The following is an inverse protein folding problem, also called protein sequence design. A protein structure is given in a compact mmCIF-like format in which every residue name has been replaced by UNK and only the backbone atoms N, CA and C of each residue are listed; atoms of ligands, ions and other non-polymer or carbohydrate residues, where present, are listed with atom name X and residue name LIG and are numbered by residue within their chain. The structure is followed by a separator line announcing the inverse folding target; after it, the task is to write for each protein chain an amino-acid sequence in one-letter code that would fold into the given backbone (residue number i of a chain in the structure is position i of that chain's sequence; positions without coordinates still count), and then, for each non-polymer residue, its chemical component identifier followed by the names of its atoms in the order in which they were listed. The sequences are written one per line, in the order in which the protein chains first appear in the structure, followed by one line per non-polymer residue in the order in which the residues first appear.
data_IF_614117199947
#
_entry.id   IF_614117199947
#
_cell.length_a   1.000
_cell.length_b   1.000
_cell.length_c   1.000
_cell.angle_alpha   90.00
_cell.angle_beta   90.00
_cell.angle_gamma   90.00
#
_symmetry.space_group_name_H-M   'P 1'
#
loop_
_entity.id
_entity.type
_entity.pdbx_description
1 polymer ?
#
# COMPACT_ATOMS: atom_id res chain seq x y z
N UNK A 1 9.58 -6.89 21.29
CA UNK A 1 9.49 -8.43 20.65
C UNK A 1 7.70 -8.21 20.56
N UNK A 2 6.84 -7.75 21.58
CA UNK A 2 5.34 -7.87 21.55
C UNK A 2 4.59 -7.28 20.21
N UNK A 3 5.18 -5.52 20.44
CA UNK A 3 4.48 -4.60 19.54
C UNK A 3 4.57 -5.02 18.19
N UNK A 4 5.68 -5.09 17.51
CA UNK A 4 5.25 -5.54 15.75
C UNK A 4 4.57 -6.87 15.90
N UNK A 5 4.58 -8.03 16.35
CA UNK A 5 3.92 -9.05 16.53
C UNK A 5 2.43 -8.39 16.81
N UNK A 6 2.21 -7.81 17.63
CA UNK A 6 0.95 -7.39 18.29
C UNK A 6 0.54 -6.40 17.05
N UNK A 7 0.96 -5.67 16.22
CA UNK A 7 0.93 -4.63 15.13
C UNK A 7 0.57 -5.81 13.97
N UNK A 8 1.34 -7.09 13.57
CA UNK A 8 0.71 -8.20 12.89
C UNK A 8 -0.39 -8.28 13.59
N UNK A 9 -0.68 -8.60 14.54
CA UNK A 9 -1.91 -9.03 15.64
C UNK A 9 -2.63 -7.99 15.67
N UNK A 10 -2.25 -6.38 15.70
CA UNK A 10 -3.40 -5.35 15.56
C UNK A 10 -3.77 -4.94 14.05
N UNK A 11 -3.37 -5.34 12.92
CA UNK A 11 -3.49 -5.17 11.98
C UNK A 11 -4.25 -6.57 11.71
N UNK A 12 -4.40 -7.67 12.21
CA UNK A 12 -5.29 -8.75 12.19
C UNK A 12 -6.44 -8.98 13.32
N UNK A 13 -6.58 -7.83 14.64
CA UNK A 13 -7.67 -7.39 15.89
C UNK A 13 -8.06 -6.48 15.47
N UNK A 14 -7.53 -5.20 14.94
CA UNK A 14 -8.42 -4.04 14.70
C UNK A 14 -9.66 -4.64 13.84
N UNK A 15 -9.20 -5.56 13.05
CA UNK A 15 -9.66 -6.56 12.13
C UNK A 15 -11.30 -7.40 12.77
N UNK A 16 -11.00 -7.78 13.99
CA UNK A 16 -11.70 -8.37 14.77
C UNK A 16 -12.46 -7.53 15.43
N UNK A 17 -12.34 -6.17 16.11
CA UNK A 17 -12.79 -5.12 16.71
C UNK A 17 -14.11 -4.09 15.42
N UNK A 18 -13.34 -3.97 14.45
CA UNK A 18 -14.28 -3.67 12.96
C UNK A 18 -15.21 -4.72 13.17
N UNK A 19 -14.97 -6.37 13.17
CA UNK A 19 -15.97 -6.88 12.43
C UNK A 19 -17.16 -7.52 14.02
N UNK A 20 -16.22 -7.42 15.01
CA UNK A 20 -17.24 -7.57 16.39
C UNK A 20 -18.59 -6.05 16.62
N UNK A 21 -17.94 -4.92 16.43
CA UNK A 21 -18.46 -3.96 15.78
C UNK A 21 -19.81 -3.98 14.57
N UNK A 22 -19.83 -5.00 14.28
CA UNK A 22 -21.57 -5.68 13.55
C UNK A 22 -22.27 -6.67 13.77
N UNK A 23 -21.27 -7.07 14.90
CA UNK A 23 -21.98 -8.09 15.58
C UNK A 23 -22.94 -7.69 17.14
N UNK A 24 -23.53 -6.85 17.05
CA UNK A 24 -24.60 -6.48 18.26
C UNK A 24 -25.59 -5.79 18.12
N UNK A 25 -26.61 -6.43 18.10
CA UNK A 25 -27.94 -6.46 18.31
C UNK A 25 -29.06 -5.13 16.83
N UNK A 26 -29.24 -5.86 15.92
CA UNK A 26 -31.00 -5.61 15.46
C UNK A 26 -31.49 -5.20 16.89
N UNK A 27 -31.92 -4.19 17.09
CA UNK A 27 -33.39 -3.47 17.61
C UNK A 27 -34.12 -2.55 16.85
N UNK A 28 -34.89 -2.87 15.88
CA UNK A 28 -35.82 -1.98 15.60
C UNK A 28 -36.32 -1.34 16.03
N UNK A 29 -36.53 0.43 16.42
CA UNK A 29 -36.40 1.27 16.78
C UNK A 29 -36.36 2.65 15.88
N UNK A 30 -37.55 2.73 15.01
CA UNK A 30 -37.46 3.47 13.88
C UNK A 30 -37.76 4.93 14.77
N UNK A 31 -36.62 5.89 14.99
CA UNK A 31 -37.09 7.41 15.56
C UNK A 31 -37.32 8.23 14.38
N UNK A 32 -38.76 8.90 14.02
CA UNK A 32 -38.92 9.42 12.86
C UNK A 32 -38.67 10.50 13.30
N UNK A 33 -37.34 11.65 12.99
CA UNK A 33 -37.19 12.98 12.72
C UNK A 33 -37.33 13.62 11.55
N UNK A 34 -38.61 12.80 10.79
CA UNK A 34 -38.88 13.40 9.46
C UNK A 34 -39.83 15.05 9.73
N UNK A 35 -39.86 15.70 10.86
CA UNK A 35 -40.29 17.07 10.33
C UNK A 35 -39.44 18.12 11.02
N UNK A 36 -38.90 18.95 10.41
CA UNK A 36 -38.84 20.74 10.29
C UNK A 36 -37.50 20.66 9.49
N UNK A 37 -37.88 21.28 8.11
CA UNK A 37 -37.09 21.87 7.13
C UNK A 37 -37.00 21.74 6.10
N UNK A 38 -38.40 21.50 5.15
CA UNK A 38 -38.50 22.07 3.91
C UNK A 38 -39.23 23.14 3.48
N UNK A 39 -38.14 23.93 2.98
CA UNK A 39 -38.09 24.98 2.19
C UNK A 39 -36.93 25.86 1.91
N UNK A 40 -36.55 25.53 0.34
CA UNK A 40 -35.68 26.15 0.05
C UNK A 40 -34.25 25.35 -0.49
N UNK A 41 -34.41 24.19 -0.73
CA UNK A 41 -32.98 23.41 -1.17
C UNK A 41 -33.08 22.89 -2.74
N UNK A 42 -34.31 23.32 -3.59
CA UNK A 42 -34.34 22.79 -4.95
C UNK A 42 -33.19 23.86 -5.81
N UNK A 43 -33.11 24.76 -5.90
CA UNK A 43 -32.40 25.37 -6.71
C UNK A 43 -30.87 25.06 -6.09
N UNK A 44 -30.56 24.56 -5.47
CA UNK A 44 -28.98 24.16 -4.62
C UNK A 44 -28.49 22.53 -5.75
N UNK A 45 -29.80 21.54 -5.76
CA UNK A 45 -29.53 20.27 -6.60
C UNK A 45 -29.29 20.38 -7.99
N UNK A 46 -30.09 21.77 -8.50
CA UNK A 46 -29.94 22.14 -10.11
C UNK A 46 -28.27 22.51 -10.55
N UNK A 47 -28.19 23.07 -9.33
CA UNK A 47 -26.24 23.47 -9.47
C UNK A 47 -25.33 22.47 -9.15
N UNK A 48 -25.53 21.02 -8.73
CA UNK A 48 -25.04 20.10 -8.95
C UNK A 48 -25.00 19.04 -9.98
N UNK A 49 -25.82 19.11 -10.51
CA UNK A 49 -25.90 18.58 -12.04
C UNK A 49 -25.21 18.89 -12.84
N UNK A 50 -24.88 19.94 -13.12
CA UNK A 50 -24.34 20.63 -14.68
C UNK A 50 -22.95 20.80 -14.60
N UNK A 51 -21.92 20.22 -13.20
CA UNK A 51 -20.34 20.10 -12.95
C UNK A 51 -20.28 18.43 -13.51
N UNK A 52 -21.08 17.59 -14.11
CA UNK A 52 -20.94 16.19 -13.82
C UNK A 52 -20.20 15.41 -14.29
N UNK A 53 -19.45 15.79 -15.46
CA UNK A 53 -18.39 14.87 -15.69
C UNK A 53 -16.76 15.72 -15.13
N UNK A 54 -15.99 14.59 -14.50
CA UNK A 54 -14.74 15.49 -14.14
C UNK A 54 -13.92 15.56 -15.06
N UNK A 55 -13.74 16.90 -15.21
CA UNK A 55 -12.29 16.62 -16.37
C UNK A 55 -11.26 16.02 -16.36
N UNK A 56 -10.64 14.98 -16.90
CA UNK A 56 -9.88 14.59 -16.59
C UNK A 56 -8.37 15.11 -16.84
N UNK A 57 -7.74 14.44 -15.53
CA UNK A 57 -6.34 15.06 -14.94
C UNK A 57 -6.94 15.64 -13.67
N UNK A 58 -7.86 16.33 -13.60
CA UNK A 58 -8.11 16.85 -12.05
C UNK A 58 -8.37 16.10 -10.81
N UNK A 59 -8.02 16.47 -9.75
CA UNK A 59 -8.35 15.84 -8.10
C UNK A 59 -10.08 14.98 -8.44
N UNK A 60 -10.89 15.70 -8.51
CA UNK A 60 -11.96 14.95 -9.15
C UNK A 60 -12.16 14.21 -9.75
N UNK A 61 -11.41 13.77 -10.84
CA UNK A 61 -11.44 12.98 -12.18
C UNK A 61 -11.06 11.55 -10.85
N UNK A 62 -9.65 12.08 -10.67
CA UNK A 62 -9.19 10.85 -9.72
C UNK A 62 -9.56 10.27 -7.80
N UNK A 63 -10.37 10.99 -7.67
CA UNK A 63 -11.07 10.78 -6.46
C UNK A 63 -12.40 10.26 -6.88
N UNK A 64 -13.09 10.36 -7.95
CA UNK A 64 -13.81 9.65 -8.83
C UNK A 64 -13.93 8.39 -9.17
N UNK A 65 -12.65 8.14 -9.74
CA UNK A 65 -12.14 7.08 -10.33
C UNK A 65 -11.94 6.00 -8.16
N UNK A 66 -11.10 6.59 -7.53
CA UNK A 66 -11.21 5.66 -6.46
C UNK A 66 -12.49 5.31 -5.80
N UNK A 67 -13.36 6.23 -5.74
CA UNK A 67 -14.75 6.06 -5.47
C UNK A 67 -15.09 4.89 -6.12
N UNK A 68 -15.18 4.79 -7.58
CA UNK A 68 -15.67 3.51 -8.36
C UNK A 68 -14.79 2.19 -8.39
N UNK A 69 -13.81 2.41 -8.33
CA UNK A 69 -13.08 1.16 -7.97
C UNK A 69 -12.98 0.54 -6.34
N UNK A 70 -13.59 1.72 -5.66
CA UNK A 70 -13.82 0.94 -3.76
C UNK A 70 -15.12 -0.31 -3.97
N UNK A 71 -16.14 0.48 -5.39
CA UNK A 71 -17.42 -0.90 -5.45
C UNK A 71 -17.00 -1.37 -6.78
N UNK A 72 -16.36 -1.61 -7.63
CA UNK A 72 -15.70 -2.90 -8.15
C UNK A 72 -14.82 -2.28 -9.05
N UNK A 73 -13.28 -2.51 -8.63
CA UNK A 73 -12.05 -2.56 -9.08
C UNK A 73 -11.83 -2.88 -10.17
N UNK A 74 -12.55 -3.70 -11.02
CA UNK A 74 -12.79 -4.72 -12.50
C UNK A 74 -13.32 -3.83 -12.87
N UNK A 75 -14.45 -3.30 -12.86
CA UNK A 75 -14.90 -2.30 -13.96
C UNK A 75 -14.84 -1.21 -14.11
N UNK A 76 -14.43 -0.20 -12.79
CA UNK A 76 -13.40 0.83 -12.65
C UNK A 76 -12.14 0.92 -13.31
N UNK A 77 -11.39 -0.10 -13.81
CA UNK A 77 -10.06 -0.42 -14.55
C UNK A 77 -10.87 -1.06 -15.89
N UNK A 78 -11.63 -1.22 -16.08
CA UNK A 78 -12.07 -1.82 -17.42
C UNK A 78 -12.87 -0.25 -18.51
N UNK A 79 -13.39 0.34 -17.69
CA UNK A 79 -13.30 1.66 -18.18
C UNK A 79 -12.13 2.35 -18.52
N UNK A 80 -11.32 2.71 -18.31
CA UNK A 80 -10.18 3.22 -18.49
C UNK A 80 -8.47 2.48 -19.31
N UNK A 81 -9.17 1.31 -19.69
CA UNK A 81 -8.29 0.60 -20.20
C UNK A 81 -8.32 0.53 -21.63
N UNK A 82 -6.87 0.71 -22.23
CA UNK A 82 -6.53 0.70 -23.50
C UNK A 82 -5.24 0.17 -24.24
N UNK A 83 -5.36 -0.61 -24.81
CA UNK A 83 -4.26 -1.68 -25.52
C UNK A 83 -3.46 -1.09 -26.17
N UNK A 84 -3.86 -0.15 -26.68
CA UNK A 84 -3.10 0.81 -27.83
C UNK A 84 -2.38 1.79 -27.45
N UNK A 85 -3.19 2.32 -25.64
CA UNK A 85 -2.39 3.56 -25.32
C UNK A 85 -1.11 3.06 -24.02
N UNK A 86 -1.65 1.64 -23.64
CA UNK A 86 -0.64 0.65 -23.24
C UNK A 86 1.11 0.72 -24.15
N UNK A 87 0.55 0.32 -25.74
CA UNK A 87 1.47 -0.02 -26.50
C UNK A 87 2.45 1.15 -26.86
N UNK A 88 1.55 2.35 -27.31
CA UNK A 88 2.31 4.12 -27.31
C UNK A 88 3.38 4.63 -26.00
N UNK A 89 2.51 4.01 -25.15
CA UNK A 89 3.78 4.41 -23.70
C UNK A 89 5.07 3.61 -23.48
N UNK A 90 4.72 2.23 -23.76
CA UNK A 90 6.05 1.33 -23.96
C UNK A 90 6.79 1.86 -24.96
N UNK A 91 6.60 2.32 -25.86
CA UNK A 91 7.46 2.70 -27.25
C UNK A 91 7.55 4.37 -27.09
N UNK A 92 6.72 5.34 -25.82
CA UNK A 92 7.51 6.20 -25.35
C UNK A 92 9.01 5.88 -24.42
N UNK A 93 8.72 5.00 -23.65
CA UNK A 93 9.52 4.67 -22.55
C UNK A 93 10.89 4.61 -23.04
N UNK A 94 10.95 3.28 -24.27
CA UNK A 94 11.57 2.81 -24.79
C UNK A 94 12.49 4.17 -25.39
N UNK A 95 12.01 4.86 -26.14
CA UNK A 95 12.61 6.12 -26.99
C UNK A 95 13.05 7.60 -25.91
N UNK A 96 12.67 7.46 -24.98
CA UNK A 96 13.07 8.42 -23.61
C UNK A 96 14.29 7.99 -22.85
N UNK A 97 13.95 6.58 -22.50
CA UNK A 97 15.76 5.80 -22.01
C UNK A 97 16.60 6.07 -23.21
N UNK A 98 16.57 6.12 -24.41
CA UNK A 98 18.06 6.37 -25.06
C UNK A 98 18.10 5.06 -25.98
N UNK A 99 17.21 3.80 -26.24
CA UNK A 99 17.63 2.54 -25.78
C UNK A 99 17.72 2.11 -27.40
N UNK A 100 18.73 1.36 -28.08
CA UNK A 100 18.42 0.88 -29.13
C UNK A 100 17.48 0.11 -29.87
N UNK A 101 17.12 0.66 -31.02
CA UNK A 101 15.95 -0.03 -31.89
C UNK A 101 15.66 -1.34 -32.31
N UNK A 102 17.10 -2.21 -31.67
CA UNK A 102 16.40 -3.44 -31.87
C UNK A 102 15.88 -4.17 -30.97
N UNK A 103 15.98 -3.65 -29.86
CA UNK A 103 14.79 -4.06 -28.42
C UNK A 103 13.43 -3.43 -28.88
N UNK A 104 13.16 -1.95 -29.61
CA UNK A 104 11.98 -2.02 -29.90
C UNK A 104 11.15 -2.99 -31.34
N UNK A 105 12.19 -3.68 -31.72
CA UNK A 105 11.38 -4.36 -32.85
C UNK A 105 11.25 -5.95 -32.07
N UNK A 106 11.61 -6.52 -31.56
CA UNK A 106 11.45 -7.89 -30.80
C UNK A 106 9.82 -7.58 -29.65
N UNK A 107 10.06 -6.59 -28.83
CA UNK A 107 9.24 -6.05 -27.91
C UNK A 107 7.75 -5.46 -28.52
N UNK A 108 7.77 -4.82 -29.84
CA UNK A 108 6.54 -4.22 -30.57
C UNK A 108 5.99 -5.45 -31.11
N UNK A 109 7.03 -6.97 -31.36
CA UNK A 109 5.79 -7.65 -31.87
C UNK A 109 5.25 -8.99 -31.00
N UNK A 110 5.12 -8.37 -29.53
CA UNK A 110 4.39 -8.89 -28.83
C UNK A 110 2.93 -8.47 -28.82
N UNK A 111 1.86 -9.20 -29.28
CA UNK A 111 0.05 -8.80 -28.73
C UNK A 111 0.33 -8.67 -27.55
N UNK A 112 0.56 -6.60 -27.54
CA UNK A 112 0.73 -6.14 -26.11
C UNK A 112 -0.86 -6.41 -25.54
N UNK A 113 -1.73 -6.48 -26.13
CA UNK A 113 -3.34 -6.68 -25.83
C UNK A 113 -3.39 -8.19 -25.07
N UNK A 114 -2.82 -8.87 -25.49
CA UNK A 114 -3.48 -10.37 -24.91
C UNK A 114 -2.41 -10.72 -23.29
N UNK A 115 -1.32 -10.03 -23.50
CA UNK A 115 -0.55 -10.03 -22.39
C UNK A 115 -0.60 -8.93 -21.58
N UNK A 116 -0.58 -7.40 -21.76
CA UNK A 116 -0.71 -6.51 -21.04
C UNK A 116 -1.65 -6.47 -20.28
N UNK A 117 -3.06 -6.94 -20.83
CA UNK A 117 -4.16 -7.45 -19.97
C UNK A 117 -4.09 -8.26 -19.29
N UNK A 118 -3.78 -9.52 -19.07
CA UNK A 118 -3.46 -10.67 -18.23
C UNK A 118 -3.04 -10.34 -17.36
N UNK A 119 -1.86 -9.29 -16.77
CA UNK A 119 -0.99 -9.42 -16.01
C UNK A 119 -1.40 -8.25 -15.35
N UNK A 120 -1.75 -6.63 -15.75
CA UNK A 120 -2.47 -5.73 -15.32
C UNK A 120 -3.71 -5.93 -14.69
N UNK A 121 -4.81 -6.56 -15.41
CA UNK A 121 -5.61 -7.62 -14.85
C UNK A 121 -5.75 -8.40 -13.45
N UNK A 122 -4.26 -9.17 -13.71
CA UNK A 122 -4.10 -9.91 -12.38
C UNK A 122 -3.70 -9.04 -11.00
N UNK A 123 -2.85 -7.99 -11.85
CA UNK A 123 -2.73 -7.09 -10.61
C UNK A 123 -3.36 -6.20 -9.88
N UNK A 124 -4.80 -5.75 -10.57
CA UNK A 124 -5.91 -5.48 -10.22
C UNK A 124 -6.81 -6.41 -9.34
N UNK A 125 -6.65 -7.44 -9.90
CA UNK A 125 -7.53 -8.29 -9.42
C UNK A 125 -7.22 -8.58 -7.68
N UNK A 126 -6.27 -9.23 -7.83
CA UNK A 126 -5.30 -9.71 -6.51
C UNK A 126 -5.28 -8.05 -5.53
N UNK A 127 -5.93 -7.20 -5.93
CA UNK A 127 -5.42 -6.45 -5.31
C UNK A 127 -6.91 -6.50 -4.62
N UNK A 128 -7.96 -6.70 -4.38
CA UNK A 128 -8.55 -6.98 -3.40
C UNK A 128 -10.17 -5.73 -4.02
N UNK A 129 -11.69 -6.90 -4.21
CA UNK A 129 -12.65 -6.38 -4.72
C UNK A 129 -13.09 -5.76 -3.30
N UNK A 130 -12.72 -6.19 -1.94
CA UNK A 130 -12.97 -5.43 -0.76
C UNK A 130 -12.08 -4.56 -0.32
N UNK A 131 -11.30 -3.33 -1.06
CA UNK A 131 -10.47 -2.46 -0.84
C UNK A 131 -11.36 -1.28 -1.04
N UNK A 132 -10.95 -0.18 0.33
CA UNK A 132 -11.04 1.03 0.29
C UNK A 132 -9.97 2.02 -0.68
N UNK A 133 -10.25 2.92 -1.81
CA UNK A 133 -9.00 3.23 -2.41
C UNK A 133 -9.69 4.76 -1.93
N UNK A 134 -8.01 5.54 -1.58
CA UNK A 134 -8.07 6.57 -1.50
C UNK A 134 -7.24 7.33 -2.34
N UNK A 135 -7.70 8.26 -3.11
CA UNK A 135 -6.94 9.52 -3.66
C UNK A 135 -5.67 10.25 -3.01
N UNK A 136 -4.49 10.17 -3.29
CA UNK A 136 -3.58 11.39 -2.68
C UNK A 136 -2.90 12.30 -3.17
N UNK A 137 -2.62 12.71 -4.77
CA UNK A 137 -2.14 13.34 -5.65
C UNK A 137 -2.35 12.77 -6.72
N UNK A 138 -1.73 13.49 -7.88
CA UNK A 138 -1.58 13.51 -8.90
C UNK A 138 -1.10 14.45 -10.04
N UNK A 139 0.22 13.83 -10.69
CA UNK A 139 1.39 14.83 -11.38
C UNK A 139 1.39 14.70 -13.03
N UNK A 140 1.16 15.49 -13.66
CA UNK A 140 1.33 15.21 -15.17
C UNK A 140 2.41 15.50 -15.58
N UNK A 141 2.97 14.68 -16.23
CA UNK A 141 4.32 15.30 -17.48
C UNK A 141 3.96 14.83 -18.68
N UNK A 142 4.89 15.27 -19.82
CA UNK A 142 5.00 14.76 -21.00
C UNK A 142 3.63 13.84 -21.71
N UNK A 143 2.76 14.36 -21.43
CA UNK A 143 1.07 13.69 -22.08
C UNK A 143 0.93 12.75 -21.00
N UNK A 144 1.63 12.25 -20.16
CA UNK A 144 1.23 11.25 -18.79
C UNK A 144 0.47 12.04 -17.98
N UNK A 145 -0.37 11.30 -16.79
CA UNK A 145 -0.50 11.79 -15.44
C UNK A 145 0.17 10.96 -14.58
N UNK A 146 0.68 10.69 -13.80
CA UNK A 146 1.31 9.78 -12.29
C UNK A 146 0.28 10.06 -11.68
N UNK A 147 -0.73 9.00 -10.94
CA UNK A 147 -1.82 9.38 -9.37
C UNK A 147 -1.08 8.07 -8.82
N UNK A 148 -1.64 8.69 -7.52
CA UNK A 148 -1.03 7.96 -5.90
C UNK A 148 -2.14 8.03 -5.25
N UNK A 149 -2.20 6.47 -4.98
CA UNK A 149 -3.31 6.19 -4.31
C UNK A 149 -2.51 5.29 -3.06
N UNK A 150 -3.60 5.35 -1.96
CA UNK A 150 -3.57 4.59 -0.98
C UNK A 150 -4.49 3.70 -1.29
N UNK A 151 -4.24 2.39 -0.96
CA UNK A 151 -5.23 0.64 -1.15
C UNK A 151 -5.29 0.29 0.49
N UNK A 152 -6.88 0.39 1.60
CA UNK A 152 -6.80 0.02 2.80
C UNK A 152 -7.06 -1.60 2.38
N UNK A 153 -6.17 -2.09 2.79
CA UNK A 153 -6.52 -4.03 2.76
C UNK A 153 -6.38 -4.32 4.04
N UNK A 154 -7.02 -5.45 4.46
CA UNK A 154 -7.31 -6.16 5.72
C UNK A 154 -5.80 -6.34 6.37
N UNK A 155 -4.45 -5.91 5.54
CA UNK A 155 -3.75 -6.32 6.33
C UNK A 155 -2.76 -5.44 5.87
N UNK A 156 -3.17 -4.04 6.09
CA UNK A 156 -2.14 -2.80 5.94
C UNK A 156 -2.81 -1.75 4.56
N UNK A 157 -2.03 -1.18 4.39
CA UNK A 157 -1.82 0.36 3.19
C UNK A 157 -1.19 -0.64 2.75
N UNK A 158 -1.60 -0.22 1.17
CA UNK A 158 -0.73 -0.40 -0.21
C UNK A 158 -0.52 0.82 -0.62
N UNK A 159 0.40 1.21 -0.98
CA UNK A 159 0.80 2.36 -2.44
C UNK A 159 1.09 1.93 -3.87
N UNK A 160 -0.15 2.34 -4.04
CA UNK A 160 -0.23 2.79 -5.93
C UNK A 160 -0.07 3.70 -6.34
N UNK A 161 0.95 3.60 -7.69
CA UNK A 161 1.06 5.02 -8.59
C UNK A 161 0.35 4.42 -9.96
N UNK A 162 -0.33 4.67 -10.22
CA UNK A 162 -0.92 4.47 -11.89
C UNK A 162 -1.06 5.58 -12.62
N UNK A 163 -0.33 5.02 -14.03
CA UNK A 163 0.26 6.20 -15.14
C UNK A 163 -0.79 5.95 -16.02
N UNK A 164 -1.66 6.94 -16.28
CA UNK A 164 -2.66 7.35 -17.50
C UNK A 164 -1.75 7.93 -18.44
N UNK A 165 -2.63 8.00 -19.43
CA UNK A 165 -2.16 8.31 -21.18
C UNK A 165 -3.15 9.62 -20.96
N UNK A 166 -2.64 10.78 -21.47
CA UNK A 166 -3.88 12.42 -21.62
C UNK A 166 -4.49 12.66 -22.54
N UNK A 167 -3.95 11.41 -23.93
CA UNK A 167 -4.88 11.79 -24.94
C UNK A 167 -5.86 11.01 -24.78
N UNK A 168 -5.82 9.98 -24.71
CA UNK A 168 -7.38 9.05 -24.49
C UNK A 168 -6.97 8.48 -23.09
N UNK A 169 -7.61 9.22 -22.02
CA UNK A 169 -7.37 8.69 -19.96
C UNK A 169 -7.62 7.22 -20.04
N UNK A 170 -5.97 6.58 -20.43
CA UNK A 170 -6.25 5.04 -20.09
C UNK A 170 -5.05 4.54 -19.58
N UNK A 171 -5.38 4.01 -18.81
CA UNK A 171 -4.26 3.40 -17.79
C UNK A 171 -3.58 2.72 -18.62
N UNK A 172 -1.60 2.79 -17.99
CA UNK A 172 -0.86 2.37 -19.08
C UNK A 172 0.36 1.75 -18.15
N UNK A 173 0.52 2.31 -16.79
CA UNK A 173 1.53 1.22 -15.99
C UNK A 173 0.51 1.29 -14.44
N UNK A 174 1.10 0.47 -13.91
CA UNK A 174 0.20 -0.22 -12.55
C UNK A 174 2.24 -0.22 -11.66
N UNK A 175 1.72 0.70 -10.74
CA UNK A 175 3.34 0.42 -10.01
C UNK A 175 2.60 0.60 -8.52
N UNK A 176 3.13 -0.70 -7.92
CA UNK A 176 3.05 -0.67 -6.27
C UNK A 176 4.26 -0.25 -5.22
N UNK A 177 3.93 1.00 -5.26
CA UNK A 177 5.28 1.86 -4.75
C UNK A 177 6.64 1.32 -4.26
N UNK A 178 5.84 0.68 -2.89
CA UNK A 178 6.47 -0.91 -1.79
C UNK A 178 7.73 -1.23 -2.98
N UNK A 179 7.88 -1.87 -4.35
CA UNK A 179 8.28 -2.50 -5.07
C UNK A 179 9.12 -1.44 -5.81
N UNK A 180 10.33 -2.24 -6.55
CA UNK A 180 11.43 -0.99 -7.06
C UNK A 180 10.83 -1.21 -8.48
N UNK A 181 10.29 -2.06 -9.46
CA UNK A 181 9.88 -2.04 -10.48
C UNK A 181 8.03 -1.81 -10.30
N UNK A 182 7.62 -1.26 -11.49
CA UNK A 182 6.35 -1.24 -12.24
C UNK A 182 6.07 -2.72 -12.77
N UNK A 183 5.02 -2.89 -13.18
CA UNK A 183 4.76 -4.05 -13.95
C UNK A 183 5.04 -3.91 -15.45
N UNK A 184 5.13 -3.21 -15.54
CA UNK A 184 5.59 -2.34 -17.32
C UNK A 184 7.36 -2.54 -16.84
N UNK A 185 7.95 -1.76 -16.50
CA UNK A 185 9.71 -1.83 -16.29
C UNK A 185 10.15 -3.57 -15.87
N UNK A 186 9.28 -3.98 -15.67
CA UNK A 186 9.48 -6.05 -14.89
C UNK A 186 9.77 -6.44 -16.63
N UNK A 187 8.73 -5.90 -17.49
CA UNK A 187 8.76 -6.57 -18.62
C UNK A 187 10.07 -6.12 -19.46
N UNK A 188 10.08 -4.60 -19.59
CA UNK A 188 10.83 -3.98 -20.59
C UNK A 188 12.36 -4.39 -19.49
N UNK A 189 12.57 -4.69 -18.22
CA UNK A 189 13.77 -5.16 -17.67
C UNK A 189 14.29 -6.62 -17.81
N UNK A 190 13.01 -7.63 -18.13
CA UNK A 190 13.59 -8.90 -18.60
C UNK A 190 13.50 -9.08 -20.36
N UNK A 191 13.11 -8.61 -21.03
CA UNK A 191 13.48 -8.19 -22.67
C UNK A 191 14.92 -7.83 -22.75
N UNK A 192 15.28 -6.63 -22.40
CA UNK A 192 16.76 -6.21 -22.41
C UNK A 192 17.72 -7.02 -21.88
N UNK A 193 17.27 -7.89 -20.97
CA UNK A 193 18.02 -8.97 -20.34
C UNK A 193 18.60 -9.75 -21.23
N UNK A 194 17.18 -10.49 -21.93
CA UNK A 194 17.23 -11.37 -22.98
C UNK A 194 18.44 -11.36 -24.14
N UNK A 195 18.08 -10.02 -24.59
CA UNK A 195 19.01 -9.64 -25.54
C UNK A 195 19.87 -9.29 -25.47
N UNK A 196 20.61 -8.89 -24.12
CA UNK A 196 21.71 -8.63 -23.78
C UNK A 196 23.11 -9.75 -24.24
N UNK A 197 23.72 -9.31 -25.56
CA UNK A 197 25.17 -10.32 -25.95
C UNK A 197 26.16 -10.12 -24.67
N UNK A 198 25.75 -9.79 -23.43
CA UNK A 198 26.94 -9.98 -22.66
C UNK A 198 26.59 -11.49 -21.91
N UNK A 199 25.55 -11.72 -21.75
CA UNK A 199 25.19 -13.25 -21.05
C UNK A 199 25.26 -14.15 -22.42
N UNK A 200 25.65 -15.38 -21.91
CA UNK A 200 25.34 -16.55 -22.73
C UNK A 200 23.98 -16.77 -22.70
N UNK A 201 23.61 -18.16 -23.89
CA UNK A 201 22.27 -18.40 -23.74
C UNK A 201 21.71 -19.46 -22.52
N UNK A 202 23.18 -19.78 -22.38
CA UNK A 202 22.66 -20.64 -20.99
C UNK A 202 22.16 -20.06 -19.68
N UNK A 203 22.90 -18.99 -19.60
CA UNK A 203 22.65 -17.63 -18.49
C UNK A 203 21.27 -17.59 -18.27
N UNK A 204 20.70 -16.76 -19.72
CA UNK A 204 19.43 -16.37 -20.39
C UNK A 204 18.34 -17.46 -19.64
N UNK A 205 18.26 -18.41 -20.18
CA UNK A 205 18.08 -19.57 -20.13
C UNK A 205 17.59 -19.69 -18.33
N UNK A 206 18.86 -19.95 -17.79
CA UNK A 206 18.15 -20.01 -16.04
C UNK A 206 18.26 -18.95 -15.82
N UNK A 207 18.29 -18.05 -15.99
CA UNK A 207 17.38 -16.68 -15.09
C UNK A 207 16.14 -16.72 -15.62
N UNK A 208 15.44 -17.04 -16.25
CA UNK A 208 13.94 -17.01 -16.93
C UNK A 208 13.28 -18.36 -16.41
N UNK A 209 13.80 -19.26 -16.26
CA UNK A 209 13.74 -20.48 -15.66
C UNK A 209 13.69 -19.86 -13.96
N UNK A 210 14.49 -19.51 -13.34
CA UNK A 210 14.64 -18.49 -11.98
C UNK A 210 13.04 -17.87 -11.92
N UNK A 211 13.51 -17.02 -12.61
CA UNK A 211 11.88 -16.11 -12.82
C UNK A 211 10.56 -16.71 -13.01
N UNK A 212 10.55 -17.73 -13.96
CA UNK A 212 9.07 -18.30 -13.89
C UNK A 212 9.24 -19.34 -12.52
N UNK A 213 9.76 -19.58 -11.64
CA UNK A 213 9.63 -20.52 -10.47
C UNK A 213 9.46 -19.62 -9.30
N UNK A 214 9.67 -18.92 -9.53
CA UNK A 214 9.47 -17.72 -8.73
C UNK A 214 7.94 -17.10 -9.26
N UNK A 215 7.35 -16.73 -10.08
CA UNK A 215 6.04 -16.52 -10.33
C UNK A 215 4.90 -17.58 -10.12
N UNK A 216 5.48 -18.88 -9.31
CA UNK A 216 4.76 -20.13 -9.45
C UNK A 216 4.87 -20.48 -8.18
N UNK A 217 5.83 -19.42 -7.23
CA UNK A 217 6.14 -20.24 -5.70
C UNK A 217 6.42 -21.18 -5.27
N UNK A 218 7.23 -21.88 -6.66
CA UNK A 218 8.13 -23.07 -7.01
C UNK A 218 9.65 -23.25 -6.26
N UNK A 219 9.69 -22.83 -4.89
CA UNK A 219 10.78 -22.61 -4.26
C UNK A 219 11.69 -23.89 -4.60
N UNK A 220 11.78 -25.06 -4.65
CA UNK A 220 12.27 -25.83 -5.31
C UNK A 220 13.27 -26.07 -6.55
N UNK A 221 12.49 -25.58 -7.57
CA UNK A 221 12.83 -25.26 -8.76
C UNK A 221 13.84 -23.93 -8.71
N UNK A 222 13.43 -23.02 -8.31
CA UNK A 222 13.97 -21.47 -7.95
C UNK A 222 15.29 -21.93 -7.43
N UNK A 223 15.61 -22.63 -6.47
CA UNK A 223 16.85 -22.56 -5.85
C UNK A 223 17.46 -23.53 -7.07
N UNK A 224 17.39 -24.46 -7.13
CA UNK A 224 18.30 -25.38 -8.83
C UNK A 224 18.78 -23.98 -9.77
N UNK A 225 17.23 -23.41 -10.03
CA UNK A 225 18.00 -22.55 -10.97
C UNK A 225 18.52 -21.29 -10.79
N UNK A 226 18.32 -20.56 -9.41
CA UNK A 226 19.06 -19.55 -8.97
C UNK A 226 20.40 -20.26 -8.69
N UNK A 227 20.40 -21.07 -8.04
CA UNK A 227 22.32 -21.66 -7.30
C UNK A 227 22.75 -21.61 -9.41
N UNK A 228 22.22 -21.70 -10.05
CA UNK A 228 23.06 -21.74 -11.19
C UNK A 228 23.51 -20.82 -12.01
N UNK A 229 22.89 -19.42 -11.24
CA UNK A 229 23.41 -18.33 -11.76
C UNK A 229 24.96 -17.67 -11.73
N UNK A 230 25.63 -16.62 -12.35
CA UNK A 230 26.70 -16.14 -11.59
C UNK A 230 26.00 -15.31 -10.67
N UNK A 231 26.85 -14.52 -10.18
CA UNK A 231 26.81 -14.09 -8.87
C UNK A 231 26.04 -12.20 -9.22
N UNK A 232 26.47 -12.18 -10.13
CA UNK A 232 25.81 -10.98 -10.83
C UNK A 232 24.11 -10.66 -10.95
N UNK A 233 23.91 -11.94 -11.70
CA UNK A 233 22.65 -12.35 -12.15
C UNK A 233 21.63 -13.10 -10.86
N UNK A 234 22.38 -13.18 -10.10
CA UNK A 234 21.90 -13.70 -8.66
C UNK A 234 21.46 -12.36 -7.60
N UNK A 235 21.79 -10.95 -8.19
CA UNK A 235 21.37 -10.27 -7.28
C UNK A 235 21.08 -8.74 -8.25
N UNK A 236 20.39 -9.66 -9.34
CA UNK A 236 19.64 -8.84 -10.48
C UNK A 236 18.20 -8.15 -9.55
N UNK A 237 17.90 -7.11 -9.80
CA UNK A 237 17.14 -6.60 -9.20
C UNK A 237 15.51 -7.18 -9.66
N UNK A 238 15.21 -7.17 -10.93
CA UNK A 238 14.11 -7.96 -11.36
C UNK A 238 14.00 -9.76 -10.13
N UNK A 239 14.59 -10.12 -9.74
CA UNK A 239 14.54 -11.52 -9.24
C UNK A 239 14.76 -11.03 -7.59
N UNK A 240 15.49 -10.02 -7.14
CA UNK A 240 15.26 -9.42 -6.04
C UNK A 240 13.93 -8.89 -5.67
N UNK A 241 13.29 -8.11 -6.13
CA UNK A 241 12.21 -7.77 -6.29
C UNK A 241 10.94 -8.66 -5.76
N UNK A 242 10.48 -9.78 -6.84
CA UNK A 242 9.79 -10.77 -6.51
C UNK A 242 10.50 -12.22 -5.56
N UNK A 243 11.84 -12.08 -5.42
CA UNK A 243 12.12 -12.76 -3.84
C UNK A 243 11.73 -12.20 -2.74
N UNK A 244 11.83 -11.03 -2.73
CA UNK A 244 11.24 -10.03 -1.61
C UNK A 244 10.05 -10.37 -0.90
N UNK A 245 9.17 -10.08 -2.38
CA UNK A 245 7.54 -10.63 -2.04
C UNK A 245 7.01 -12.05 -1.69
N UNK A 246 7.77 -12.90 -1.66
CA UNK A 246 7.34 -14.05 -1.57
C UNK A 246 8.13 -14.31 -0.09
N UNK A 247 9.08 -13.73 0.27
CA UNK A 247 9.80 -13.60 1.39
C UNK A 247 8.75 -13.26 2.66
N UNK A 248 8.10 -12.18 1.76
CA UNK A 248 6.85 -11.22 3.12
C UNK A 248 5.78 -12.27 3.39
N UNK A 249 5.36 -12.69 1.85
CA UNK A 249 4.01 -13.99 2.07
C UNK A 249 4.29 -15.20 2.65
N UNK A 250 6.02 -15.40 2.91
CA UNK A 250 6.08 -17.11 3.35
C UNK A 250 6.24 -16.89 4.77
N UNK A 251 4.55 -18.22 5.68
CA UNK A 251 5.20 -18.54 6.85
C UNK A 251 6.16 -19.42 7.71
N UNK A 252 6.77 -19.97 6.32
CA UNK A 252 7.69 -21.29 6.51
C UNK A 252 9.37 -20.46 6.92
N UNK A 253 9.15 -19.22 6.06
CA UNK A 253 10.65 -19.04 6.16
C UNK A 253 11.55 -19.35 5.75
N UNK A 254 11.34 -20.08 4.54
CA UNK A 254 12.94 -21.24 3.68
C UNK A 254 12.86 -19.49 2.39
N UNK A 255 11.73 -19.36 2.12
CA UNK A 255 12.13 -17.42 0.86
C UNK A 255 12.80 -16.40 1.94
N UNK A 256 12.59 -16.14 3.37
CA UNK A 256 13.14 -15.35 4.36
C UNK A 256 14.47 -15.44 4.16
N UNK A 257 15.31 -17.16 4.76
CA UNK A 257 15.94 -17.42 4.26
C UNK A 257 17.05 -17.25 3.03
N UNK A 258 16.49 -16.99 2.57
CA UNK A 258 17.29 -16.67 0.82
C UNK A 258 17.57 -15.25 1.01
N UNK A 259 16.37 -14.70 0.61
CA UNK A 259 16.70 -13.22 0.65
C UNK A 259 17.79 -12.69 1.57
N UNK A 260 18.13 -13.26 2.69
CA UNK A 260 18.84 -12.84 4.05
C UNK A 260 20.08 -12.27 3.16
N UNK A 261 20.77 -13.10 2.81
CA UNK A 261 22.24 -12.68 1.60
C UNK A 261 22.07 -11.82 0.96
N UNK A 262 21.26 -11.62 0.67
CA UNK A 262 21.05 -10.34 -0.05
C UNK A 262 20.05 -9.47 0.04
N UNK A 263 19.64 -9.39 0.99
CA UNK A 263 19.35 -7.73 1.69
C UNK A 263 19.86 -7.14 2.97
N UNK A 264 20.89 -8.36 2.99
CA UNK A 264 22.37 -8.04 4.39
C UNK A 264 23.25 -6.77 3.46
N UNK A 265 23.38 -7.13 2.32
CA UNK A 265 24.22 -6.17 1.28
C UNK A 265 23.68 -4.94 0.63
N UNK A 266 22.29 -4.88 0.34
CA UNK A 266 21.30 -4.18 0.00
C UNK A 266 21.20 -2.84 0.79
N UNK A 267 21.51 -1.48 0.02
CA UNK A 267 21.01 -0.18 0.50
C UNK A 267 19.54 -0.54 0.93
N UNK A 268 19.21 0.54 1.63
CA UNK A 268 17.83 0.81 1.98
C UNK A 268 16.72 0.94 0.99
N UNK A 269 15.91 0.03 0.45
CA UNK A 269 14.77 0.73 -0.01
C UNK A 269 13.24 0.24 0.10
N UNK A 270 12.26 0.85 -0.30
CA UNK A 270 11.12 0.41 -0.28
C UNK A 270 10.58 -0.81 -0.43
N UNK A 271 11.31 -1.69 -1.53
CA UNK A 271 11.12 -2.70 -2.15
C UNK A 271 11.59 -4.20 -0.21
N UNK A 272 12.58 -3.55 0.61
CA UNK A 272 12.63 -3.97 1.30
C UNK A 272 11.84 -4.00 2.57
N UNK A 273 11.17 -2.49 2.85
CA UNK A 273 10.63 -2.29 4.32
C UNK A 273 10.01 -3.43 4.21
N UNK A 274 8.61 -4.44 3.93
CA UNK A 274 8.15 -5.49 4.85
C UNK A 274 9.01 -6.61 5.34
N UNK A 275 10.46 -6.72 3.98
CA UNK A 275 11.48 -7.33 4.68
C UNK A 275 12.04 -7.28 6.10
N UNK A 276 11.97 -6.28 6.47
CA UNK A 276 12.87 -5.73 7.65
C UNK A 276 11.79 -5.48 8.88
N UNK A 277 10.71 -5.08 8.81
CA UNK A 277 9.70 -5.27 9.78
C UNK A 277 9.56 -6.78 10.02
N UNK A 278 9.49 -7.58 9.16
CA UNK A 278 9.13 -9.09 9.40
C UNK A 278 10.34 -9.43 10.06
N UNK A 279 12.06 -9.31 9.84
CA UNK A 279 13.13 -9.33 10.56
C UNK A 279 13.47 -8.55 11.74
N UNK A 280 12.66 -7.88 12.18
CA UNK A 280 12.72 -6.71 13.39
C UNK A 280 14.05 -5.90 12.89
N UNK A 281 14.16 -5.59 11.85
CA UNK A 281 15.21 -4.45 11.29
C UNK A 281 14.56 -3.11 11.38
N UNK A 282 14.14 -3.05 12.49
CA UNK A 282 13.54 -1.30 12.61
C UNK A 282 14.13 0.11 11.76
N UNK A 283 15.18 0.17 12.07
CA UNK A 283 16.07 1.70 11.51
C UNK A 283 16.11 1.32 10.48
N UNK A 284 16.51 0.26 9.22
CA UNK A 284 16.54 -0.27 8.39
C UNK A 284 15.10 0.03 7.48
N UNK A 285 13.72 -0.64 8.37
CA UNK A 285 12.82 -0.23 7.64
C UNK A 285 12.24 1.59 7.53
N UNK A 286 12.34 2.04 8.90
CA UNK A 286 12.28 3.59 8.27
C UNK A 286 13.23 3.70 7.23
N UNK A 287 14.64 3.91 6.96
CA UNK A 287 15.30 4.01 6.02
C UNK A 287 14.73 3.79 4.65
N UNK A 288 14.24 2.70 4.14
CA UNK A 288 12.84 2.46 3.60
C UNK A 288 12.53 3.27 3.23
N UNK A 289 11.79 3.41 4.27
CA UNK A 289 10.46 4.89 4.11
C UNK A 289 10.52 5.52 3.62
N UNK A 290 11.85 6.27 4.09
CA UNK A 290 12.53 7.42 3.40
C UNK A 290 12.95 7.59 1.82
N UNK A 291 13.01 6.36 1.20
CA UNK A 291 12.98 6.49 -0.20
C UNK A 291 11.39 6.40 -1.10
N UNK A 292 10.70 6.43 -0.07
CA UNK A 292 9.17 6.62 -1.23
C UNK A 292 8.92 8.05 -2.11
N UNK A 293 8.17 8.27 -2.82
CA UNK A 293 8.43 9.58 -3.62
C UNK A 293 7.80 10.65 -2.66
N UNK A 294 8.07 11.91 -2.47
CA UNK A 294 8.24 12.52 -1.25
C UNK A 294 6.25 12.55 -1.06
N UNK A 295 5.79 12.79 -2.20
CA UNK A 295 4.06 13.04 -1.74
C UNK A 295 3.58 11.63 -0.81
N UNK A 296 4.21 10.86 -1.10
CA UNK A 296 3.84 9.56 -0.26
C UNK A 296 4.33 10.06 1.17
N UNK A 297 5.35 9.91 0.75
CA UNK A 297 6.46 10.22 2.44
C UNK A 297 5.43 11.25 3.28
N UNK A 298 4.97 11.84 3.03
CA UNK A 298 4.35 13.02 3.76
C UNK A 298 2.71 12.68 3.98
N UNK A 299 2.32 11.46 3.56
CA UNK A 299 0.69 10.75 3.64
C UNK A 299 0.54 10.44 4.75
N UNK A 300 -0.70 10.21 5.65
CA UNK A 300 -1.01 9.98 6.87
C UNK A 300 -0.79 8.72 7.44
N UNK A 301 -0.99 8.10 6.55
CA UNK A 301 -0.59 6.54 6.48
C UNK A 301 0.90 6.14 6.44
N UNK A 302 1.46 6.78 5.83
CA UNK A 302 3.27 6.45 5.84
C UNK A 302 3.88 7.11 7.23
N UNK A 303 3.11 8.37 7.38
CA UNK A 303 3.67 9.45 9.07
C UNK A 303 2.93 8.10 9.90
N UNK A 304 1.84 7.21 10.12
CA UNK A 304 1.46 6.35 10.85
C UNK A 304 2.50 5.06 11.17
N UNK A 305 2.69 4.63 10.65
CA UNK A 305 3.65 3.43 10.12
C UNK A 305 5.37 4.08 10.56
N UNK A 306 5.82 5.05 10.41
CA UNK A 306 6.85 5.55 11.30
C UNK A 306 6.63 6.41 12.53
N UNK A 307 5.87 6.53 12.78
CA UNK A 307 5.36 6.56 14.29
C UNK A 307 5.40 5.32 14.90
N UNK A 308 5.27 4.48 14.37
CA UNK A 308 4.93 2.77 15.03
C UNK A 308 6.63 2.68 14.91
N UNK A 309 7.39 2.59 13.83
CA UNK A 309 8.37 2.49 14.25
C UNK A 309 9.91 3.51 15.15
N UNK A 310 8.92 4.80 15.29
CA UNK A 310 9.79 5.44 16.66
C UNK A 310 9.32 4.93 17.49
N UNK A 311 8.15 4.56 17.91
CA UNK A 311 7.72 3.87 19.29
C UNK A 311 8.59 2.41 19.76
N UNK A 312 8.93 2.12 18.51
CA UNK A 312 9.42 0.69 18.78
C UNK A 312 10.98 0.99 19.25
N UNK A 313 11.49 1.81 18.31
CA UNK A 313 13.01 2.62 18.61
C UNK A 313 13.19 3.35 20.30
N UNK A 314 11.91 3.30 20.65
CA UNK A 314 11.43 3.89 22.05
C UNK A 314 11.80 5.64 21.73
N UNK A 315 11.58 6.13 20.40
CA UNK A 315 11.72 7.35 20.55
C UNK A 315 10.29 8.00 20.72
N UNK A 316 9.50 8.08 21.47
CA UNK A 316 7.92 8.16 21.72
C UNK A 316 8.23 9.87 21.49
N UNK A 317 8.63 11.14 21.47
CA UNK A 317 8.38 12.70 21.21
C UNK A 317 8.03 12.44 19.40
N UNK A 318 9.16 11.84 18.91
CA UNK A 318 9.14 11.39 17.42
C UNK A 318 7.87 10.54 17.25
N UNK A 319 7.57 9.51 17.31
CA UNK A 319 6.53 8.97 17.43
C UNK A 319 4.91 9.56 17.61
N UNK A 320 4.96 10.53 18.56
CA UNK A 320 3.85 11.66 19.19
C UNK A 320 3.57 12.35 18.29
N UNK A 321 4.93 13.10 17.90
CA UNK A 321 4.80 14.49 16.50
C UNK A 321 4.20 13.46 15.60
N UNK A 322 4.14 12.35 14.55
CA UNK A 322 4.35 11.68 13.11
C UNK A 322 2.78 11.11 13.23
N UNK A 323 2.57 10.74 14.89
CA UNK A 323 0.53 10.48 14.98
C UNK A 323 -0.26 11.78 15.00
N UNK A 324 0.27 12.75 15.12
CA UNK A 324 -0.20 14.15 15.54
C UNK A 324 -0.85 14.61 13.84
N UNK A 325 0.91 14.58 13.28
CA UNK A 325 0.86 14.43 11.63
C UNK A 325 -0.25 13.91 11.20
N UNK A 326 -0.53 12.90 11.12
CA UNK A 326 -1.46 11.64 10.31
C UNK A 326 -2.66 11.75 10.71
N UNK A 327 -2.71 12.41 12.49
CA UNK A 327 -4.14 12.62 12.64
C UNK A 327 -4.97 14.16 12.05
N UNK A 328 -4.15 14.91 11.72
CA UNK A 328 -4.51 16.73 11.33
C UNK A 328 -4.63 16.09 9.63
N UNK A 329 -3.60 15.13 9.03
CA UNK A 329 -3.78 15.26 7.42
C UNK A 329 -4.92 14.25 7.33
N UNK A 330 -5.45 13.99 8.46
CA UNK A 330 -7.45 12.67 7.52
C UNK A 330 -7.26 12.54 9.42
N UNK A 331 -8.22 13.32 10.23
CA UNK A 331 -9.05 13.20 11.62
C UNK A 331 -9.60 11.73 11.27
N UNK A 332 -10.60 11.23 10.26
CA UNK A 332 -11.36 10.54 10.55
C UNK A 332 -10.61 8.97 9.96
N UNK A 333 -9.65 9.14 9.68
CA UNK A 333 -8.58 8.07 10.01
C UNK A 333 -8.41 7.19 11.17
N UNK A 334 -9.05 6.01 12.02
CA UNK A 334 -9.07 5.71 13.39
C UNK A 334 -7.78 5.37 13.82
N UNK A 335 -6.70 4.57 12.88
CA UNK A 335 -5.32 3.88 12.90
C UNK A 335 -4.46 4.76 14.04
N UNK A 336 -4.06 5.99 13.12
CA UNK A 336 -3.59 7.16 14.14
C UNK A 336 -4.00 7.29 15.44
N UNK A 337 -5.19 6.72 16.25
CA UNK A 337 -5.72 7.51 17.54
C UNK A 337 -5.18 6.38 18.07
N UNK A 338 -5.38 4.54 17.77
CA UNK A 338 -4.84 3.21 18.40
C UNK A 338 -3.20 3.94 18.40
N UNK A 339 -2.27 4.14 17.71
CA UNK A 339 -0.69 4.41 17.46
C UNK A 339 -0.58 5.82 18.83
N UNK A 340 -1.77 6.32 18.81
CA UNK A 340 -1.48 7.43 19.87
C UNK A 340 -1.85 7.44 21.25
N UNK A 341 -2.45 6.40 21.36
CA UNK A 341 -2.55 5.88 22.73
C UNK A 341 -1.77 5.00 23.17
N UNK A 342 -1.06 4.10 22.20
CA UNK A 342 0.04 3.12 22.75
C UNK A 342 1.19 4.23 23.08
N UNK A 343 1.53 5.28 22.31
CA UNK A 343 2.60 6.32 22.34
C UNK A 343 2.49 7.16 23.64
N UNK A 344 0.84 7.55 23.73
CA UNK A 344 0.17 7.84 25.49
C UNK A 344 0.96 7.04 26.67
N UNK A 345 0.23 5.79 26.50
CA UNK A 345 0.35 4.78 27.86
C UNK A 345 1.64 4.23 27.95
N UNK A 346 2.85 4.15 26.99
CA UNK A 346 4.16 4.09 27.27
C UNK A 346 5.15 5.37 28.16
N UNK A 347 4.11 6.48 27.20
CA UNK A 347 4.62 7.98 28.06
C UNK A 347 4.28 8.27 29.70
N UNK A 348 3.63 7.54 29.89
CA UNK A 348 2.55 7.77 31.18
C UNK A 348 1.69 8.88 31.26
N UNK A 349 1.42 9.55 30.00
CA UNK A 349 0.43 10.60 29.80
C UNK A 349 -0.59 10.36 29.60
N UNK A 350 -1.21 10.10 31.26
CA UNK A 350 -2.95 9.34 31.52
C UNK A 350 -4.06 10.68 30.76
N UNK A 351 -3.13 12.31 30.51
CA UNK A 351 -3.87 12.96 30.06
C UNK A 351 -4.43 12.67 28.57
N UNK A 352 -3.23 12.68 27.94
CA UNK A 352 -3.45 12.01 26.45
C UNK A 352 -4.19 10.66 26.00
N UNK A 353 -4.24 9.76 27.08
CA UNK A 353 -4.55 8.50 27.26
C UNK A 353 -6.13 8.93 27.46
N UNK A 354 -6.82 9.51 28.15
CA UNK A 354 -8.00 8.97 28.43
C UNK A 354 -8.72 10.31 27.13
N UNK A 355 -8.26 11.39 26.44
CA UNK A 355 -8.70 12.57 25.71
C UNK A 355 -8.84 11.42 24.22
N UNK A 356 -7.71 10.28 24.32
CA UNK A 356 -7.57 9.56 22.66
C UNK A 356 -8.60 8.70 22.90
N UNK A 357 -9.03 8.14 24.22
CA UNK A 357 -10.03 7.03 24.23
C UNK A 357 -11.17 7.95 24.11
N UNK A 358 -11.67 8.92 24.26
CA UNK A 358 -12.95 9.84 24.42
C UNK A 358 -13.03 9.73 23.04
N UNK A 359 -11.86 10.37 22.50
CA UNK A 359 -12.38 10.50 20.75
C UNK A 359 -12.53 9.10 20.32
N UNK A 360 -11.72 8.23 20.55
CA UNK A 360 -11.97 6.63 20.16
C UNK A 360 -13.78 6.09 20.24
N UNK A 361 -13.91 6.65 21.09
CA UNK A 361 -15.24 6.65 21.88
C UNK A 361 -16.78 6.91 20.76
N UNK A 362 -16.25 8.58 20.73
CA UNK A 362 -17.01 9.60 20.52
C UNK A 362 -17.37 9.47 19.00
N UNK A 363 -16.05 9.35 18.12
CA UNK A 363 -15.87 9.30 16.75
C UNK A 363 -16.20 7.93 15.81
N UNK A 364 -15.39 6.86 16.86
CA UNK A 364 -15.46 5.76 16.10
C UNK A 364 -16.33 4.43 16.34
N UNK A 365 -16.74 4.60 17.84
CA UNK A 365 -17.57 3.74 18.22
C UNK A 365 -16.80 3.09 19.19
N UNK A 366 -15.48 3.30 18.79
CA UNK A 366 -14.59 2.05 19.87
C UNK A 366 -14.71 2.37 21.45
N UNK A 367 -15.10 1.28 21.84
CA UNK A 367 -15.23 1.36 23.49
C UNK A 367 -14.30 0.33 24.42
N UNK A 368 -13.24 0.57 25.41
CA UNK A 368 -12.53 -0.35 26.06
C UNK A 368 -13.57 -0.53 27.15
N UNK A 369 -13.61 -1.78 27.56
CA UNK A 369 -13.42 -2.29 29.44
C UNK A 369 -12.26 -2.24 30.12
N UNK A 370 -12.61 -2.90 31.58
CA UNK A 370 -11.00 -2.47 31.35
C UNK A 370 -10.19 -4.33 31.30
N UNK A 371 -11.06 -5.03 30.88
CA UNK A 371 -10.24 -6.43 30.79
C UNK A 371 -9.64 -6.38 29.57
N UNK A 372 -10.43 -6.02 28.61
CA UNK A 372 -10.03 -5.64 27.15
C UNK A 372 -9.01 -4.61 27.16
N UNK A 373 -8.90 -3.28 27.95
CA UNK A 373 -7.86 -2.68 27.93
C UNK A 373 -6.38 -3.35 28.72
N UNK A 374 -7.00 -3.93 29.50
CA UNK A 374 -5.14 -4.73 30.29
C UNK A 374 -4.75 -5.40 28.80
N UNK A 375 -5.18 -5.52 27.74
CA UNK A 375 -4.18 -6.44 26.71
C UNK A 375 -3.50 -5.08 26.53
N UNK A 376 -3.54 -3.94 26.22
CA UNK A 376 -2.80 -3.29 25.54
C UNK A 376 -1.38 -3.38 26.63
N UNK A 377 -0.44 -3.05 25.58
CA UNK A 377 1.13 -2.99 26.62
C UNK A 377 0.83 -1.35 27.49
N UNK A 378 1.29 -2.00 28.88
CA UNK A 378 1.55 -0.52 29.76
C UNK A 378 -0.05 -0.04 30.09
N UNK A 379 -1.02 -0.79 30.17
CA UNK A 379 -2.06 -0.33 30.35
C UNK A 379 -2.51 -0.27 31.93
N UNK A 380 -1.40 -0.78 32.96
CA UNK A 380 -2.12 -0.68 34.26
C UNK A 380 -1.73 0.38 34.93
N UNK A 381 -0.07 1.15 34.39
CA UNK A 381 -0.69 3.11 34.63
C UNK A 381 -1.70 3.99 34.77
N UNK A 382 -2.36 3.69 33.27
CA UNK A 382 -3.41 4.05 33.35
C UNK A 382 -4.80 3.74 34.38
N UNK A 383 -4.81 2.72 34.25
CA UNK A 383 -5.96 2.00 35.32
C UNK A 383 -5.65 2.16 36.64
N UNK A 384 -4.61 2.27 36.78
CA UNK A 384 -4.32 2.88 38.62
C UNK A 384 -4.62 4.33 38.95
N UNK A 385 -4.57 4.94 37.56
CA UNK A 385 -5.06 6.85 37.72
C UNK A 385 -6.38 7.19 38.12
N UNK A 386 -6.38 8.42 38.59
CA UNK A 386 -7.78 8.82 38.49
C UNK A 386 -8.70 9.26 37.12
N UNK A 387 -7.82 9.06 35.61
CA UNK A 387 -8.15 9.30 34.60
C UNK A 387 -8.93 7.78 34.63
N UNK A 388 -8.79 6.70 35.18
CA UNK A 388 -9.22 5.65 34.44
C UNK A 388 -10.34 5.53 35.27
N UNK A 389 -10.70 5.96 36.49
CA UNK A 389 -11.85 6.18 37.04
C UNK A 389 -13.20 7.33 36.33
N UNK A 390 -12.59 8.13 35.93
CA UNK A 390 -13.02 8.99 34.85
C UNK A 390 -13.89 8.45 33.62
N UNK A 391 -13.14 7.63 32.96
CA UNK A 391 -13.26 6.66 31.72
C UNK A 391 -14.40 5.54 31.88
N UNK A 392 -13.63 4.44 32.99
CA UNK A 392 -14.57 3.42 33.61
C UNK A 392 -15.33 3.49 34.75
N UNK A 393 -15.78 4.45 34.96
CA UNK A 393 -16.24 4.41 36.43
C UNK A 393 -17.73 5.59 36.17
#
# INVERSE_FOLDING_TARGET
MRVIQRMKALYSVALVAVLLAGCASNSNQSIDNSQTLASNNDDIKQVHTELANPIFGSPRFFQAFAESATESVNDAYREYKDPTAVADYVQYRIQQDGQPAEVSEGFLGLEWGEFGEGALDRHFIDGGIDTEWEFIDSYVSDGYTDSYYAVHAQQGIEYINIVWQNATPAIVDLHKIIYRFSLFDSFIGVDRFMESEQYEMSQRAYFIHAYKALNKGDLQQFKIRYEGLPEELRQHPLLVDKLVRWAVLDDSGQWKQMIRKVAVKAEPHSQFYNYYLLTNQTEKALAALDTLPPTIQEYGGVNVERAVLYYELNELDRAALLVNQAILSDPYLVLPYYVKLMVALKRDDQKSVLLTLEVLKARFNVEYDKESFLEIDDAEGFLSSSYAAHYFG
#
